data_IF_161951528219
#
_entry.id   IF_161951528219
#
_cell.length_a   1.000
_cell.length_b   1.000
_cell.length_c   1.000
_cell.angle_alpha   90.00
_cell.angle_beta   90.00
_cell.angle_gamma   90.00
#
_symmetry.space_group_name_H-M   'P 1'
#
loop_
_entity.id
_entity.type
_entity.pdbx_description
1 polymer ?
#
# COMPACT_ATOMS: atom_id res chain seq x y z
N UNK A 1 -5.71 -14.36 14.02
CA UNK A 1 -5.96 -15.03 13.13
C UNK A 1 -5.35 -15.67 12.42
N UNK A 2 -4.44 -16.08 11.95
CA UNK A 2 -4.33 -17.46 11.71
C UNK A 2 -4.30 -18.99 12.53
N UNK A 3 -4.21 -18.87 13.37
CA UNK A 3 -5.48 -19.75 14.56
C UNK A 3 -6.54 -20.25 14.25
N UNK A 4 -7.19 -18.83 14.17
CA UNK A 4 -8.55 -18.58 14.26
C UNK A 4 -8.93 -19.44 12.54
N UNK A 5 -8.24 -18.67 11.19
CA UNK A 5 -8.52 -19.73 9.91
C UNK A 5 -8.19 -21.21 9.99
N UNK A 6 -7.56 -21.95 10.84
CA UNK A 6 -6.54 -23.04 11.02
C UNK A 6 -7.82 -23.57 11.85
N UNK A 7 -8.41 -23.49 12.73
CA UNK A 7 -9.20 -24.00 13.87
C UNK A 7 -10.59 -23.96 12.91
N UNK A 8 -11.15 -23.20 12.09
CA UNK A 8 -12.17 -23.18 10.47
C UNK A 8 -12.08 -23.60 9.39
N UNK A 9 -10.64 -24.43 9.47
CA UNK A 9 -10.51 -24.95 7.63
C UNK A 9 -10.40 -23.79 6.96
N UNK A 10 -9.77 -22.59 7.12
CA UNK A 10 -10.15 -21.68 6.37
C UNK A 10 -8.37 -21.09 6.12
N UNK A 11 -8.14 -20.78 4.68
CA UNK A 11 -6.92 -20.59 4.12
C UNK A 11 -7.27 -18.86 4.42
N UNK A 12 -5.38 -18.32 4.99
CA UNK A 12 -4.96 -16.89 5.35
C UNK A 12 -4.34 -16.95 4.03
N UNK A 13 -5.16 -16.25 3.49
CA UNK A 13 -4.14 -15.06 1.97
C UNK A 13 -3.40 -13.77 2.26
N UNK A 14 -2.12 -13.89 2.86
CA UNK A 14 -1.98 -12.39 2.94
C UNK A 14 -1.02 -11.81 1.74
N UNK A 15 -1.84 -10.61 1.66
CA UNK A 15 -0.98 -9.87 0.48
C UNK A 15 0.12 -8.59 1.77
N UNK A 16 1.02 -8.94 1.24
CA UNK A 16 2.44 -8.22 2.19
C UNK A 16 2.91 -7.10 1.15
N UNK A 17 2.48 -6.75 -0.37
CA UNK A 17 3.15 -6.30 -1.09
C UNK A 17 3.93 -5.09 -0.28
N UNK A 18 3.25 -4.30 0.30
CA UNK A 18 4.10 -2.98 1.08
C UNK A 18 4.43 -3.46 2.44
N UNK A 19 4.85 -5.02 2.84
CA UNK A 19 5.78 -5.37 3.74
C UNK A 19 6.44 -4.29 4.52
N UNK A 20 7.79 -4.19 3.56
CA UNK A 20 9.01 -3.66 3.34
C UNK A 20 8.81 -1.73 4.19
N UNK A 21 7.96 -1.90 3.70
CA UNK A 21 8.14 0.08 3.42
C UNK A 21 6.79 0.51 5.16
N UNK A 22 7.56 0.20 6.04
CA UNK A 22 7.21 0.58 7.71
C UNK A 22 7.96 1.58 8.31
N UNK A 23 6.87 2.94 8.51
CA UNK A 23 7.50 3.69 8.92
C UNK A 23 7.25 3.84 11.10
N UNK A 24 7.87 4.74 10.88
CA UNK A 24 8.30 5.46 12.95
C UNK A 24 8.48 3.73 13.34
N UNK A 25 9.65 3.04 12.95
CA UNK A 25 10.54 2.06 13.46
C UNK A 25 9.41 1.03 14.21
N UNK A 26 8.23 0.82 13.64
CA UNK A 26 7.56 -0.58 13.90
C UNK A 26 7.76 -1.82 13.36
N UNK A 27 8.00 -2.64 13.97
CA UNK A 27 8.02 -4.08 13.39
C UNK A 27 7.00 -4.14 12.39
N UNK A 28 7.49 -5.18 11.61
CA UNK A 28 6.66 -5.87 10.48
C UNK A 28 6.19 -7.31 11.06
N UNK A 29 5.13 -7.64 10.76
CA UNK A 29 5.06 -9.61 11.58
C UNK A 29 4.38 -9.88 10.17
N UNK A 30 5.56 -10.77 9.23
CA UNK A 30 4.81 -11.54 8.26
C UNK A 30 3.92 -12.99 8.55
N UNK A 31 2.65 -13.19 7.98
CA UNK A 31 1.80 -14.13 7.64
C UNK A 31 2.42 -15.20 8.29
N UNK A 32 3.99 -15.26 7.47
CA UNK A 32 4.52 -16.67 7.15
C UNK A 32 5.31 -17.39 8.53
N UNK A 33 5.60 -16.28 9.33
CA UNK A 33 6.51 -16.14 10.30
C UNK A 33 5.40 -16.66 11.62
N UNK A 34 4.39 -17.07 11.52
CA UNK A 34 3.36 -18.05 12.62
C UNK A 34 3.65 -18.88 12.77
N UNK A 35 3.66 -19.90 13.93
CA UNK A 35 4.17 -20.91 14.22
C UNK A 35 3.12 -21.71 14.47
N UNK A 36 3.43 -23.47 14.37
CA UNK A 36 2.71 -24.31 14.45
C UNK A 36 1.53 -25.02 13.73
N UNK A 37 0.69 -25.77 14.11
CA UNK A 37 -0.70 -25.82 12.67
C UNK A 37 -0.91 -25.05 11.91
N UNK A 38 -1.08 -23.25 12.61
CA UNK A 38 -1.69 -22.89 11.78
C UNK A 38 -0.79 -22.33 10.50
N UNK A 39 0.59 -22.44 10.60
CA UNK A 39 1.43 -21.98 9.15
C UNK A 39 1.01 -22.84 7.92
N UNK A 40 -0.09 -23.88 7.94
CA UNK A 40 -0.03 -25.08 7.18
C UNK A 40 -1.04 -24.43 6.43
N UNK A 41 -2.47 -23.62 6.85
CA UNK A 41 -2.79 -22.78 6.08
C UNK A 41 -2.47 -21.20 5.98
N UNK A 42 -1.35 -20.95 5.48
CA UNK A 42 -1.10 -19.33 5.28
C UNK A 42 -0.38 -19.43 4.03
N UNK A 43 -0.84 -18.39 2.89
CA UNK A 43 0.06 -18.19 2.25
C UNK A 43 0.45 -16.60 2.03
N UNK A 44 1.45 -16.13 2.12
CA UNK A 44 1.95 -15.07 2.01
C UNK A 44 2.55 -14.20 0.88
N UNK A 45 1.92 -12.98 -0.30
CA UNK A 45 2.18 -12.95 -1.37
C UNK A 45 3.09 -11.43 -0.64
N UNK A 46 4.27 -11.46 -1.56
CA UNK A 46 5.48 -10.92 -1.04
C UNK A 46 6.07 -10.33 -2.90
N UNK A 47 6.52 -9.22 -3.06
CA UNK A 47 6.80 -8.65 -4.28
C UNK A 47 8.03 -7.40 -4.11
N UNK A 48 9.01 -7.16 -4.76
CA UNK A 48 10.01 -5.99 -4.71
C UNK A 48 8.70 -5.36 -5.48
N UNK A 49 8.52 -4.46 -5.85
CA UNK A 49 7.55 -4.32 -6.89
C UNK A 49 7.42 -2.55 -6.56
N UNK A 50 6.62 -2.83 -5.18
CA UNK A 50 6.31 -1.65 -3.97
C UNK A 50 7.72 -0.71 -3.37
N UNK A 51 8.53 -2.27 -3.08
CA UNK A 51 9.51 -1.76 -2.15
C UNK A 51 10.29 -1.04 -2.91
N UNK A 52 11.04 -1.19 -3.66
CA UNK A 52 12.32 -0.44 -4.86
C UNK A 52 11.61 -0.91 -6.05
N UNK A 53 10.43 -0.10 -6.04
CA UNK A 53 9.74 0.41 -7.65
C UNK A 53 10.03 0.07 -8.41
N UNK A 54 9.76 -1.31 -8.95
CA UNK A 54 10.23 -2.04 -9.89
C UNK A 54 8.48 -2.77 -10.36
N UNK A 55 7.79 -2.33 -10.29
CA UNK A 55 6.26 -2.63 -10.46
C UNK A 55 6.33 -3.12 -12.19
N UNK A 56 7.42 -2.89 -13.23
CA UNK A 56 7.12 -2.96 -14.25
C UNK A 56 8.05 -4.48 -14.54
N UNK A 57 8.49 -4.62 -13.48
CA UNK A 57 8.94 -6.78 -13.54
C UNK A 57 8.00 -7.45 -13.54
N UNK A 58 6.71 -6.65 -13.29
CA UNK A 58 5.61 -8.26 -13.19
C UNK A 58 6.13 -9.02 -12.39
N UNK A 59 6.62 -9.09 -11.09
CA UNK A 59 7.11 -10.24 -10.56
C UNK A 59 6.55 -9.99 -8.72
N UNK A 60 5.85 -11.42 -8.21
CA UNK A 60 5.51 -11.68 -7.40
C UNK A 60 5.83 -13.01 -6.74
N UNK A 61 6.09 -13.21 -5.68
CA UNK A 61 6.50 -14.33 -4.73
C UNK A 61 5.78 -14.97 -3.90
N UNK A 62 4.77 -16.25 -4.17
CA UNK A 62 3.38 -16.91 -2.74
C UNK A 62 4.38 -17.90 -2.00
N UNK A 63 4.77 -17.39 -0.93
CA UNK A 63 5.70 -17.90 0.30
C UNK A 63 4.50 -18.99 0.77
N UNK A 64 4.47 -20.28 0.72
CA UNK A 64 3.67 -21.35 1.53
C UNK A 64 3.96 -22.28 2.03
N UNK A 65 4.31 -22.23 3.54
CA UNK A 65 4.73 -23.38 4.29
C UNK A 65 4.07 -24.40 4.08
N UNK A 66 3.06 -24.65 3.99
CA UNK A 66 2.23 -25.88 4.12
C UNK A 66 2.62 -26.68 3.23
N UNK A 67 2.85 -27.87 2.99
CA UNK A 67 3.55 -28.86 1.86
C UNK A 67 2.22 -29.10 0.96
N UNK A 68 1.19 -29.45 1.85
CA UNK A 68 -0.28 -29.62 0.75
C UNK A 68 -0.58 -28.31 -0.28
N UNK A 69 -0.85 -27.41 0.95
CA UNK A 69 -1.39 -26.09 0.24
C UNK A 69 -0.58 -25.68 -0.72
N UNK A 70 0.54 -25.89 -0.89
CA UNK A 70 1.93 -25.52 -1.54
C UNK A 70 1.67 -26.43 -2.45
N UNK A 71 1.20 -27.26 -2.74
CA UNK A 71 1.42 -28.13 -4.25
C UNK A 71 0.04 -27.82 -5.05
N UNK A 72 -0.56 -27.84 -4.09
CA UNK A 72 -2.11 -27.08 -5.00
C UNK A 72 -1.96 -25.40 -5.17
N UNK A 73 -1.29 -24.66 -4.69
CA UNK A 73 -1.15 -23.33 -5.27
C UNK A 73 -0.21 -23.84 -6.71
N UNK A 74 0.66 -24.40 -6.62
CA UNK A 74 1.87 -24.43 -7.55
C UNK A 74 0.90 -24.85 -8.59
N UNK A 75 -0.01 -26.52 -8.49
CA UNK A 75 -0.71 -27.02 -9.29
C UNK A 75 -1.70 -25.98 -10.21
N UNK A 76 -1.90 -25.01 -9.39
CA UNK A 76 -3.05 -23.66 -10.19
C UNK A 76 -1.86 -22.69 -11.00
N UNK A 77 -1.11 -22.36 -10.21
CA UNK A 77 -0.45 -21.14 -10.86
C UNK A 77 0.08 -21.89 -12.12
N UNK A 78 0.77 -23.40 -12.55
CA UNK A 78 0.78 -23.89 -13.66
C UNK A 78 -0.36 -24.19 -14.71
N UNK A 79 -0.91 -24.72 -14.30
CA UNK A 79 -2.51 -24.75 -14.53
C UNK A 79 -3.10 -23.43 -15.74
N UNK A 80 -2.73 -22.48 -15.19
CA UNK A 80 -3.47 -20.70 -15.42
C UNK A 80 -1.84 -20.15 -16.78
N UNK A 81 -1.04 -21.26 -16.36
CA UNK A 81 0.46 -20.52 -17.01
C UNK A 81 1.14 -19.26 -16.38
N UNK A 82 0.83 -19.17 -15.36
CA UNK A 82 0.80 -17.67 -14.41
C UNK A 82 2.33 -18.11 -13.39
N UNK A 83 2.60 -19.33 -13.63
CA UNK A 83 3.72 -19.62 -12.95
C UNK A 83 5.70 -19.30 -13.35
N UNK A 84 5.21 -19.19 -14.55
CA UNK A 84 6.93 -18.33 -15.11
C UNK A 84 7.03 -17.13 -15.34
N UNK A 85 8.06 -16.18 -14.55
CA UNK A 85 8.16 -15.03 -14.38
C UNK A 85 8.94 -14.76 -15.73
N UNK A 86 8.98 -13.53 -15.90
CA UNK A 86 10.04 -12.95 -17.06
C UNK A 86 11.15 -13.19 -17.24
N UNK A 87 12.14 -13.30 -18.06
CA UNK A 87 13.34 -13.21 -18.01
C UNK A 87 13.91 -12.55 -16.71
N UNK A 88 13.75 -11.09 -16.69
CA UNK A 88 14.38 -10.24 -16.08
C UNK A 88 13.89 -9.95 -14.60
N UNK A 89 13.19 -10.91 -14.35
CA UNK A 89 12.29 -10.65 -12.81
C UNK A 89 13.15 -11.35 -12.16
N UNK A 90 13.44 -12.28 -12.22
CA UNK A 90 14.96 -13.24 -11.49
C UNK A 90 15.79 -12.48 -11.41
N UNK A 91 16.65 -11.92 -11.74
CA UNK A 91 18.04 -11.10 -11.27
C UNK A 91 17.51 -9.85 -10.94
N UNK A 92 16.77 -9.21 -11.55
CA UNK A 92 16.53 -8.16 -10.42
C UNK A 92 15.60 -8.54 -8.84
N UNK A 93 15.25 -9.09 -8.88
CA UNK A 93 14.58 -9.31 -7.46
C UNK A 93 15.55 -9.57 -6.76
N UNK A 94 16.69 -10.86 -7.16
CA UNK A 94 17.50 -10.99 -6.09
C UNK A 94 18.41 -9.70 -5.92
N UNK A 95 18.75 -9.12 -6.82
CA UNK A 95 19.65 -7.77 -6.82
C UNK A 95 18.76 -6.95 -5.98
N UNK A 96 17.40 -6.74 -5.84
CA UNK A 96 16.78 -5.68 -5.11
C UNK A 96 16.90 -5.83 -3.80
N UNK A 97 16.66 -6.81 -3.65
CA UNK A 97 16.88 -7.58 -2.04
C UNK A 97 18.20 -7.83 -1.28
N UNK A 98 19.11 -8.35 -2.18
CA UNK A 98 20.58 -8.33 -2.01
C UNK A 98 21.38 -6.92 -1.48
N UNK A 99 20.91 -5.93 -2.68
CA UNK A 99 21.70 -5.01 -2.65
C UNK A 99 20.88 -3.62 -2.46
N UNK A 100 19.04 -3.55 -2.14
CA UNK A 100 18.58 -2.39 -1.99
C UNK A 100 18.47 -1.85 -0.78
N UNK A 101 18.87 -2.17 0.38
CA UNK A 101 19.01 -2.19 1.77
C UNK A 101 19.11 -0.46 1.62
N UNK A 102 20.08 -0.11 1.53
CA UNK A 102 20.17 1.52 1.38
C UNK A 102 19.20 2.61 0.90
N UNK A 103 19.00 1.86 -0.38
CA UNK A 103 17.91 2.60 -0.66
C UNK A 103 16.44 2.48 0.04
N UNK A 104 15.89 1.30 0.44
CA UNK A 104 14.70 1.64 0.91
C UNK A 104 15.03 1.95 2.02
N UNK A 105 15.97 2.42 3.41
CA UNK A 105 16.30 3.10 4.26
C UNK A 105 16.08 4.76 3.85
N UNK A 106 16.31 5.13 2.70
CA UNK A 106 16.72 6.40 2.74
C UNK A 106 15.22 6.37 2.29
N UNK A 107 14.63 5.84 0.98
CA UNK A 107 12.96 6.35 0.88
C UNK A 107 12.23 6.20 2.18
N UNK A 108 12.35 5.25 3.53
CA UNK A 108 11.41 5.20 4.36
C UNK A 108 11.98 6.77 4.99
N UNK A 109 13.25 7.13 4.84
CA UNK A 109 13.09 8.29 5.90
C UNK A 109 12.48 9.78 5.06
N UNK A 110 12.57 9.59 3.32
CA UNK A 110 11.74 10.49 3.02
C UNK A 110 10.52 10.23 2.87
N UNK A 111 10.16 9.51 3.28
CA UNK A 111 8.63 9.14 3.75
C UNK A 111 8.33 9.31 5.07
N UNK A 112 9.22 9.27 5.70
CA UNK A 112 8.69 9.88 7.01
C UNK A 112 8.72 11.50 7.14
N UNK A 113 9.40 12.45 6.47
CA UNK A 113 9.50 13.75 6.58
C UNK A 113 8.23 14.11 5.14
N UNK A 114 7.77 13.65 4.30
CA UNK A 114 6.91 13.56 3.68
C UNK A 114 5.68 13.71 4.10
N UNK A 115 5.13 12.63 5.33
CA UNK A 115 4.06 12.32 6.32
C UNK A 115 3.95 13.18 7.12
N UNK A 116 5.04 13.58 8.17
CA UNK A 116 5.37 15.03 8.96
C UNK A 116 4.79 16.38 7.98
N UNK A 117 5.39 16.53 7.35
CA UNK A 117 5.00 17.75 6.48
C UNK A 117 3.17 17.70 5.76
N UNK A 118 2.99 16.67 5.50
CA UNK A 118 1.50 16.68 4.93
C UNK A 118 0.87 17.16 6.33
N UNK A 119 0.86 15.96 7.02
CA UNK A 119 -0.22 16.33 8.43
C UNK A 119 -0.09 17.26 9.26
N UNK A 120 0.73 17.71 9.33
CA UNK A 120 1.40 19.02 9.80
C UNK A 120 0.49 20.28 8.60
N UNK A 121 0.66 20.29 7.30
CA UNK A 121 -0.17 20.96 6.58
C UNK A 121 -1.67 21.27 6.49
N UNK A 122 -2.29 19.93 6.53
CA UNK A 122 -3.61 19.18 6.87
C UNK A 122 -4.42 19.86 7.96
N UNK A 123 -3.73 19.86 9.06
CA UNK A 123 -3.41 20.25 9.95
C UNK A 123 -3.66 21.94 10.26
N UNK A 124 -2.97 22.12 9.91
CA UNK A 124 -3.02 24.03 9.98
C UNK A 124 -3.68 24.64 8.92
N UNK A 125 -4.04 24.26 7.93
CA UNK A 125 -4.80 24.51 6.60
C UNK A 125 -6.23 24.16 6.12
N UNK A 126 -6.86 22.84 6.85
CA UNK A 126 -7.73 22.16 6.46
C UNK A 126 -8.54 21.32 7.49
N UNK A 127 -8.80 22.35 8.34
CA UNK A 127 -9.43 21.81 9.95
C UNK A 127 -10.69 20.52 9.50
N UNK A 128 -11.37 20.60 8.72
CA UNK A 128 -12.28 19.78 8.27
C UNK A 128 -12.09 18.26 7.40
N UNK A 129 -10.72 17.96 7.40
CA UNK A 129 -10.25 16.76 7.29
C UNK A 129 -9.44 16.28 7.92
N UNK A 130 -9.56 14.79 8.42
CA UNK A 130 -8.81 14.59 9.38
C UNK A 130 -7.63 13.49 8.45
N UNK A 131 -6.61 13.25 9.03
CA UNK A 131 -5.53 12.17 8.70
C UNK A 131 -5.64 10.66 9.21
N UNK A 132 -6.07 10.29 8.72
CA UNK A 132 -6.82 8.49 8.83
C UNK A 132 -5.42 7.49 8.48
N UNK A 133 -4.19 7.31 8.85
CA UNK A 133 -3.58 6.89 8.01
C UNK A 133 -2.89 5.86 9.78
N UNK A 134 -1.65 4.96 8.90
CA UNK A 134 -1.13 4.24 9.69
C UNK A 134 0.34 3.98 9.61
N UNK A 135 1.05 2.94 10.13
CA UNK A 135 3.04 3.40 9.88
C UNK A 135 3.16 2.11 8.86
N UNK A 136 2.11 1.84 8.17
CA UNK A 136 3.11 1.23 6.83
C UNK A 136 2.30 2.04 5.64
N UNK A 137 3.16 1.66 4.46
CA UNK A 137 3.21 1.81 2.96
C UNK A 137 3.32 3.57 3.19
N UNK A 138 3.34 4.22 1.90
CA UNK A 138 3.38 5.64 0.97
C UNK A 138 2.23 6.23 0.78
N UNK A 139 1.21 5.92 1.41
CA UNK A 139 -0.34 5.91 1.15
C UNK A 139 -1.51 6.91 2.06
N UNK A 140 -1.46 7.44 2.50
CA UNK A 140 -1.88 8.33 3.23
C UNK A 140 -3.67 8.78 3.30
N UNK A 141 -4.31 8.00 4.06
CA UNK A 141 -5.96 8.59 3.78
C UNK A 141 -6.23 9.55 4.85
N UNK A 142 -7.19 10.29 3.85
CA UNK A 142 -8.15 11.45 4.56
C UNK A 142 -9.66 11.30 4.46
N UNK A 143 -9.86 11.56 5.52
CA UNK A 143 -11.18 11.07 6.19
C UNK A 143 -12.02 12.75 5.77
N UNK A 144 -12.92 12.96 4.27
CA UNK A 144 -13.51 14.45 4.15
C UNK A 144 -15.08 14.63 4.41
N UNK A 145 -15.02 13.33 4.89
CA UNK A 145 -16.87 13.47 5.97
C UNK A 145 -17.04 14.68 6.27
N UNK A 146 -17.20 15.82 6.81
CA UNK A 146 -16.75 17.22 6.78
C UNK A 146 -17.17 18.36 5.41
N UNK A 147 -16.27 17.59 4.72
CA UNK A 147 -16.48 18.44 2.92
C UNK A 147 -17.71 17.48 2.48
N UNK A 148 -17.78 16.42 1.91
CA UNK A 148 -18.44 15.60 1.00
C UNK A 148 -18.88 14.38 1.47
N UNK A 149 -19.92 13.75 1.36
CA UNK A 149 -20.44 12.16 1.15
C UNK A 149 -19.97 11.54 -0.37
N UNK A 150 -19.35 12.61 -1.05
CA UNK A 150 -18.94 12.11 -2.48
C UNK A 150 -17.50 12.34 -3.07
N UNK A 151 -16.69 11.18 -2.32
CA UNK A 151 -15.49 11.49 -2.22
C UNK A 151 -15.10 11.31 -4.16
N UNK A 152 -15.94 10.48 -5.31
CA UNK A 152 -15.54 10.83 -6.94
C UNK A 152 -15.93 12.18 -7.09
N UNK A 153 -16.54 12.69 -6.67
CA UNK A 153 -17.02 13.93 -7.05
C UNK A 153 -16.40 14.93 -7.00
N UNK A 154 -15.57 15.28 -5.29
CA UNK A 154 -14.77 15.94 -4.80
C UNK A 154 -13.17 15.81 -5.36
N UNK A 155 -12.67 14.58 -5.85
CA UNK A 155 -11.29 14.00 -6.28
C UNK A 155 -11.30 14.51 -7.86
N UNK A 156 -12.52 14.43 -8.59
CA UNK A 156 -12.97 14.72 -9.90
C UNK A 156 -12.66 16.50 -9.85
N UNK A 157 -13.64 17.17 -8.86
CA UNK A 157 -13.63 18.20 -9.05
C UNK A 157 -12.11 18.95 -8.59
N UNK A 158 -11.38 18.41 -7.84
CA UNK A 158 -9.94 18.60 -7.28
C UNK A 158 -9.04 18.75 -8.53
N UNK A 159 -9.38 17.70 -9.25
CA UNK A 159 -8.27 16.96 -10.23
C UNK A 159 -8.44 18.71 -11.67
N UNK A 160 -10.08 18.46 -12.01
CA UNK A 160 -10.38 19.74 -12.91
C UNK A 160 -9.68 20.96 -12.44
N UNK A 161 -9.84 22.06 -11.16
CA UNK A 161 -9.98 23.26 -11.11
C UNK A 161 -8.05 23.55 -10.20
N UNK A 162 -7.72 22.32 -10.10
CA UNK A 162 -6.12 22.33 -9.67
C UNK A 162 -5.40 21.45 -10.28
N UNK A 163 -5.83 20.50 -11.06
CA UNK A 163 -4.57 19.49 -11.91
C UNK A 163 -4.48 18.41 -10.98
N UNK A 164 -4.72 18.34 -9.51
CA UNK A 164 -4.41 17.18 -8.74
C UNK A 164 -4.57 15.84 -9.32
N UNK A 165 -4.11 14.95 -9.16
CA UNK A 165 -4.78 13.48 -9.06
C UNK A 165 -4.79 12.64 -8.03
N UNK A 166 -5.65 12.13 -7.23
CA UNK A 166 -5.85 11.52 -6.17
C UNK A 166 -6.62 10.63 -6.52
N UNK A 167 -6.80 9.34 -5.54
CA UNK A 167 -7.85 8.52 -5.90
C UNK A 167 -9.06 8.93 -4.55
N UNK A 168 -10.67 8.96 -5.18
CA UNK A 168 -11.37 8.78 -4.57
C UNK A 168 -11.62 7.47 -3.74
N UNK A 169 -12.00 7.63 -2.29
CA UNK A 169 -12.13 6.23 -0.95
C UNK A 169 -13.33 5.29 -1.50
N UNK A 170 -14.16 5.88 -2.62
CA UNK A 170 -15.59 4.87 -3.40
C UNK A 170 -15.21 4.09 -3.83
N UNK A 171 -13.79 4.12 -4.38
CA UNK A 171 -13.24 2.71 -5.25
C UNK A 171 -13.23 1.41 -4.25
N UNK A 172 -12.56 1.54 -3.05
CA UNK A 172 -12.94 1.04 -2.34
C UNK A 172 -13.71 -0.34 -1.83
N UNK A 173 -15.34 0.43 -1.76
CA UNK A 173 -16.23 0.52 -1.52
C UNK A 173 -16.53 0.60 0.20
N UNK A 174 -17.36 -0.12 0.65
CA UNK A 174 -17.97 0.48 2.15
C UNK A 174 -17.67 1.89 2.47
N UNK A 175 -17.80 2.42 3.48
CA UNK A 175 -17.81 3.52 3.77
C UNK A 175 -16.27 4.78 2.74
N UNK A 176 -15.83 4.02 2.32
CA UNK A 176 -14.95 4.44 1.21
C UNK A 176 -15.41 6.30 0.67
N UNK A 177 -16.69 6.70 0.43
CA UNK A 177 -16.78 7.40 -0.30
C UNK A 177 -16.60 8.86 0.86
N UNK A 178 -16.20 8.63 1.75
CA UNK A 178 -16.30 9.44 3.14
C UNK A 178 -15.00 9.73 2.61
N UNK A 179 -13.71 8.97 2.02
CA UNK A 179 -12.30 9.51 1.83
C UNK A 179 -11.76 9.84 0.94
N UNK A 180 -10.36 10.41 0.88
CA UNK A 180 -9.34 10.24 -0.39
C UNK A 180 -7.96 9.83 -0.25
N UNK A 181 -7.74 9.12 -0.90
CA UNK A 181 -6.18 8.73 -0.54
C UNK A 181 -5.27 9.83 -1.87
N UNK A 182 -4.00 9.58 -0.78
CA UNK A 182 -3.00 10.14 -1.74
C UNK A 182 -1.87 9.22 -1.48
N UNK A 183 -0.80 9.34 -2.28
CA UNK A 183 0.64 8.71 -3.07
C UNK A 183 1.63 9.90 -1.94
N UNK A 184 2.32 9.44 -1.06
CA UNK A 184 3.28 10.75 -0.69
C UNK A 184 4.45 9.58 -1.23
N UNK A 185 4.81 8.84 -2.12
CA UNK A 185 6.26 8.31 -2.36
C UNK A 185 6.43 8.91 -3.87
N UNK A 186 7.11 10.35 -3.80
CA UNK A 186 7.67 11.48 -4.42
C UNK A 186 8.60 12.58 -4.05
N UNK A 187 9.03 13.44 -4.32
CA UNK A 187 10.22 14.62 -3.74
C UNK A 187 8.93 15.40 -3.03
N UNK A 188 9.41 15.94 -2.13
CA UNK A 188 9.06 16.79 -0.81
C UNK A 188 8.60 17.97 -1.87
N UNK A 189 9.57 18.55 -3.19
CA UNK A 189 8.44 19.74 -3.35
C UNK A 189 7.37 19.19 -4.60
N UNK A 190 7.35 17.89 -4.72
CA UNK A 190 5.85 17.62 -5.29
C UNK A 190 4.65 17.56 -4.03
N UNK A 191 5.07 16.89 -3.29
CA UNK A 191 4.08 16.81 -1.70
C UNK A 191 4.00 18.30 -1.84
N UNK A 192 4.10 19.34 -1.49
CA UNK A 192 4.43 20.78 -1.01
C UNK A 192 3.21 21.08 -2.04
N UNK A 193 3.37 21.02 -3.30
CA UNK A 193 2.80 21.91 -4.66
C UNK A 193 1.35 20.38 -4.51
N UNK A 194 1.21 19.53 -4.35
CA UNK A 194 -0.20 19.26 -4.18
C UNK A 194 -0.78 18.98 -2.67
N UNK A 195 -0.28 19.56 -1.92
CA UNK A 195 -1.14 20.40 -0.85
C UNK A 195 -1.00 21.45 -0.86
N UNK A 196 -0.32 22.09 -1.39
CA UNK A 196 -1.26 23.30 -2.04
C UNK A 196 -2.44 23.75 -2.69
N UNK A 197 -2.50 22.81 -4.04
CA UNK A 197 -3.48 22.08 -4.84
C UNK A 197 -4.42 21.28 -3.90
N UNK A 198 -4.49 20.63 -3.24
CA UNK A 198 -5.47 20.10 -2.08
C UNK A 198 -6.43 20.98 -1.60
N UNK A 199 -5.83 21.83 -0.48
CA UNK A 199 -5.95 23.15 0.06
C UNK A 199 -6.90 24.11 -1.05
N UNK A 200 -6.78 24.21 -1.84
CA UNK A 200 -7.48 25.27 -3.22
C UNK A 200 -8.46 24.70 -3.62
N UNK A 201 -8.24 23.25 -3.85
CA UNK A 201 -9.21 22.34 -4.16
C UNK A 201 -10.65 22.07 -3.32
N UNK A 202 -10.15 21.84 -1.85
CA UNK A 202 -11.16 21.77 -1.05
C UNK A 202 -12.41 23.20 -0.91
N UNK A 203 -11.11 24.06 -0.86
CA UNK A 203 -11.73 25.46 -0.19
C UNK A 203 -12.59 25.81 -1.38
N UNK A 204 -12.81 25.30 -2.64
CA UNK A 204 -13.46 25.98 -3.91
C UNK A 204 -14.75 24.95 -4.19
N UNK A 205 -14.60 23.70 -3.30
CA UNK A 205 -15.68 22.84 -3.42
C UNK A 205 -16.44 23.13 -2.56
N UNK A 206 -17.90 23.57 -3.43
CA UNK A 206 -19.27 23.65 -2.68
C UNK A 206 -20.51 23.39 -2.72
#
# INVERSE_FOLDING_TARGET
MAELCAKHHVVLLSDEIHGDIVRNDQGYTSAFSVNGAAQENVISLVSPSKTFNVAALHAATAIVPGENLRNMVNRGLNSDEVAEPNLLAIPATIAAYEHGHEWLHALIEQLEENFAYAERFIKDNLPQVKVITGDATYLMWLDVEQVTDDSQKLADFIRKETGLIISAGSVYRGNGHDFLRINLACPMTMVKDGMERLNKGIEYFK
#
